data_IF_497674524111
#
_entry.id   IF_497674524111
#
_cell.length_a   1.000
_cell.length_b   1.000
_cell.length_c   1.000
_cell.angle_alpha   90.00
_cell.angle_beta   90.00
_cell.angle_gamma   90.00
#
_symmetry.space_group_name_H-M   'P 1'
#
loop_
_entity.id
_entity.type
_entity.pdbx_description
1 polymer ?
#
# COMPACT_ATOMS: atom_id res chain seq x y z
N UNK A 1 -13.93 -69.41 50.74
CA UNK A 1 -14.44 -68.30 49.45
C UNK A 1 -14.80 -67.00 49.88
N UNK A 2 -14.66 -65.88 49.50
CA UNK A 2 -13.33 -65.69 48.58
C UNK A 2 -13.08 -63.98 48.49
N UNK A 3 -11.85 -63.58 48.72
CA UNK A 3 -11.42 -62.06 49.07
C UNK A 3 -11.58 -61.17 47.00
N UNK A 4 -12.08 -60.35 46.86
CA UNK A 4 -12.00 -59.44 45.52
C UNK A 4 -12.50 -58.19 45.73
N UNK A 5 -11.98 -57.49 44.92
CA UNK A 5 -11.70 -56.37 45.37
C UNK A 5 -12.18 -54.79 45.06
N UNK A 6 -11.80 -53.54 45.10
CA UNK A 6 -12.65 -52.71 45.30
C UNK A 6 -12.71 -52.11 43.59
N UNK A 7 -13.74 -51.24 42.95
CA UNK A 7 -13.69 -50.93 41.84
C UNK A 7 -13.04 -49.58 41.45
N UNK A 8 -12.02 -49.37 40.84
CA UNK A 8 -11.45 -47.99 40.53
C UNK A 8 -12.28 -46.82 39.33
N UNK A 9 -11.62 -45.67 40.30
CA UNK A 9 -12.38 -44.57 39.54
C UNK A 9 -11.59 -43.91 38.33
N UNK A 10 -13.26 -43.86 37.54
CA UNK A 10 -12.69 -43.29 36.07
C UNK A 10 -12.11 -42.05 36.07
N UNK A 11 -11.02 -41.67 34.91
CA UNK A 11 -10.41 -41.32 34.52
C UNK A 11 -10.54 -39.47 33.87
N UNK A 12 -10.48 -38.11 34.57
CA UNK A 12 -10.44 -37.62 34.00
C UNK A 12 -11.07 -36.63 33.47
N UNK A 13 -12.13 -35.65 33.60
CA UNK A 13 -12.83 -34.78 32.91
C UNK A 13 -11.85 -33.86 32.23
N UNK A 14 -12.20 -33.94 30.67
CA UNK A 14 -11.28 -33.18 29.80
C UNK A 14 -11.58 -31.98 30.06
N UNK A 15 -10.53 -31.19 30.10
CA UNK A 15 -10.71 -29.49 30.37
C UNK A 15 -11.46 -29.26 29.33
N UNK A 16 -12.69 -28.32 29.10
CA UNK A 16 -13.11 -27.85 27.98
C UNK A 16 -12.84 -26.90 27.17
N UNK A 17 -11.80 -26.96 26.01
CA UNK A 17 -11.12 -26.26 24.97
C UNK A 17 -11.99 -24.78 25.04
N UNK A 18 -11.91 -23.60 25.89
CA UNK A 18 -12.67 -22.77 26.19
C UNK A 18 -12.36 -22.23 24.51
N UNK A 19 -13.29 -22.27 23.56
CA UNK A 19 -13.08 -21.58 22.15
C UNK A 19 -12.69 -20.42 22.06
N UNK A 20 -11.97 -19.47 21.48
CA UNK A 20 -11.71 -18.27 21.10
C UNK A 20 -12.12 -17.22 21.28
N UNK A 21 -13.79 -17.35 21.09
CA UNK A 21 -14.66 -16.43 21.03
C UNK A 21 -14.75 -15.98 22.69
N UNK A 22 -14.76 -16.71 23.85
CA UNK A 22 -15.05 -16.12 25.08
C UNK A 22 -13.28 -15.38 25.90
N UNK A 23 -13.01 -14.81 24.86
CA UNK A 23 -11.44 -14.04 25.22
C UNK A 23 -11.68 -12.97 25.02
N UNK A 24 -12.94 -12.18 24.57
CA UNK A 24 -13.39 -10.69 24.67
C UNK A 24 -13.82 -10.64 25.79
N UNK A 25 -12.86 -10.28 26.49
CA UNK A 25 -12.61 -10.04 28.04
C UNK A 25 -12.39 -8.43 27.57
N UNK A 26 -13.31 -7.28 27.80
CA UNK A 26 -13.36 -5.79 27.84
C UNK A 26 -11.93 -5.74 28.67
N UNK A 27 -11.28 -5.06 27.90
CA UNK A 27 -10.01 -4.75 28.64
C UNK A 27 -10.03 -3.83 29.93
N UNK A 28 -9.98 -4.28 30.50
CA UNK A 28 -10.14 -3.54 31.96
C UNK A 28 -8.62 -2.36 32.40
N UNK A 29 -8.25 -2.17 30.83
CA UNK A 29 -7.02 -1.57 31.28
C UNK A 29 -7.65 0.17 31.26
N UNK A 30 -6.75 1.00 31.56
CA UNK A 30 -7.11 2.29 32.24
C UNK A 30 -7.23 3.32 30.62
N UNK A 31 -8.00 3.79 30.17
CA UNK A 31 -8.59 4.75 29.23
C UNK A 31 -6.95 5.32 28.07
N UNK A 32 -6.85 5.13 26.73
CA UNK A 32 -5.79 5.03 26.29
C UNK A 32 -6.14 6.82 25.21
N UNK A 33 -4.92 7.44 25.19
CA UNK A 33 -4.95 8.96 24.39
C UNK A 33 -5.25 8.67 22.94
N UNK A 34 -6.52 9.15 22.00
CA UNK A 34 -7.09 8.86 21.05
C UNK A 34 -6.67 10.80 20.69
N UNK A 35 -5.67 10.83 19.68
CA UNK A 35 -5.56 12.15 18.73
C UNK A 35 -5.76 12.08 17.40
N UNK A 36 -6.44 13.39 17.12
CA UNK A 36 -7.28 13.42 15.82
C UNK A 36 -6.45 14.95 15.42
N UNK A 37 -5.50 15.35 14.47
CA UNK A 37 -4.93 16.45 14.16
C UNK A 37 -5.80 16.95 12.75
N UNK A 38 -6.39 18.00 12.98
CA UNK A 38 -6.94 18.78 11.67
C UNK A 38 -6.15 19.72 11.46
N UNK A 39 -5.74 20.60 10.02
CA UNK A 39 -5.01 21.14 9.40
C UNK A 39 -6.26 22.19 8.42
N UNK A 40 -6.26 23.27 8.39
CA UNK A 40 -7.40 24.03 7.70
C UNK A 40 -8.92 23.08 7.30
N UNK A 41 -9.18 22.58 8.08
CA UNK A 41 -10.45 22.13 8.20
C UNK A 41 -10.49 20.55 7.47
N UNK A 42 -9.49 19.63 7.80
CA UNK A 42 -9.07 18.42 6.80
C UNK A 42 -8.21 17.81 7.97
N UNK A 43 -8.95 16.38 8.13
CA UNK A 43 -8.43 15.60 9.33
C UNK A 43 -7.33 14.67 8.87
N UNK A 44 -6.08 15.66 9.02
CA UNK A 44 -4.86 15.06 8.44
C UNK A 44 -4.07 13.43 8.85
N UNK A 45 -4.51 13.42 10.20
CA UNK A 45 -4.47 12.34 10.96
C UNK A 45 -5.03 11.67 12.09
N UNK A 46 -5.09 10.24 12.33
CA UNK A 46 -6.20 9.83 13.61
C UNK A 46 -4.81 9.36 14.24
N UNK A 47 -4.48 9.05 15.20
CA UNK A 47 -3.64 8.75 16.41
C UNK A 47 -3.88 8.01 17.79
N UNK A 48 -4.02 6.53 17.84
CA UNK A 48 -4.53 6.08 19.00
C UNK A 48 -2.85 5.72 19.98
N UNK A 49 -3.20 6.01 21.14
CA UNK A 49 -1.18 6.35 21.44
C UNK A 49 -1.29 5.05 22.86
N UNK A 50 -1.09 3.58 21.53
CA UNK A 50 -1.30 2.22 22.33
C UNK A 50 -0.70 2.23 23.66
N UNK A 51 0.35 2.67 23.84
CA UNK A 51 1.35 2.94 25.05
C UNK A 51 0.75 4.33 26.15
N UNK A 52 0.66 4.41 27.50
CA UNK A 52 0.74 5.15 28.32
C UNK A 52 1.98 6.31 27.99
N UNK A 53 2.08 6.91 27.13
CA UNK A 53 3.72 7.60 27.14
C UNK A 53 3.47 9.10 26.79
N UNK A 54 3.90 9.98 27.06
CA UNK A 54 4.51 11.46 26.37
C UNK A 54 3.90 11.56 25.53
N UNK A 55 2.82 12.37 25.18
CA UNK A 55 3.18 12.91 23.61
C UNK A 55 3.66 14.50 23.31
N UNK A 56 4.92 14.12 22.79
CA UNK A 56 5.74 15.29 22.34
C UNK A 56 5.05 15.57 20.82
N UNK A 57 4.96 17.36 20.94
CA UNK A 57 4.88 18.18 19.65
C UNK A 57 5.69 18.67 19.33
N UNK A 58 5.81 19.70 18.34
CA UNK A 58 7.04 20.12 17.68
C UNK A 58 7.27 20.70 16.33
N UNK A 59 8.92 21.06 16.01
CA UNK A 59 9.35 20.96 14.75
C UNK A 59 10.37 19.87 14.47
N UNK A 60 10.45 19.53 15.47
CA UNK A 60 11.77 18.38 15.58
C UNK A 60 11.07 17.15 15.14
N UNK A 61 11.62 15.96 14.42
CA UNK A 61 11.68 14.96 13.73
C UNK A 61 11.72 13.73 15.09
N UNK A 62 11.58 14.15 16.27
CA UNK A 62 11.85 13.05 16.92
C UNK A 62 10.46 13.30 18.09
N UNK A 63 9.49 14.34 17.23
CA UNK A 63 8.22 14.29 17.92
C UNK A 63 6.93 13.30 17.71
N UNK A 64 6.16 12.74 18.09
CA UNK A 64 5.08 12.11 17.97
C UNK A 64 4.31 12.65 17.17
N UNK A 65 4.16 14.08 17.09
CA UNK A 65 3.74 14.90 16.10
C UNK A 65 4.76 15.80 15.57
N UNK A 66 4.93 16.03 14.09
CA UNK A 66 5.56 17.03 13.86
C UNK A 66 5.00 18.05 12.95
N UNK A 67 4.76 19.46 13.66
CA UNK A 67 4.45 20.60 13.28
C UNK A 67 5.55 22.02 13.65
N UNK A 68 5.43 22.61 12.35
CA UNK A 68 6.63 23.66 11.86
C UNK A 68 5.35 25.08 12.18
N UNK A 69 5.54 25.62 14.05
CA UNK A 69 4.52 26.39 14.01
C UNK A 69 6.00 27.52 14.50
N UNK A 70 5.35 28.84 13.96
CA UNK A 70 6.56 30.11 14.55
C UNK A 70 6.08 30.11 16.43
N UNK A 71 7.29 30.51 16.60
CA UNK A 71 7.43 31.09 18.37
C UNK A 71 6.71 29.53 19.15
N UNK A 72 6.82 28.08 18.72
CA UNK A 72 7.13 26.64 19.55
C UNK A 72 8.76 26.18 19.82
N UNK A 73 8.59 25.86 21.01
CA UNK A 73 10.01 25.01 21.31
C UNK A 73 9.41 23.50 20.36
N UNK A 74 11.52 22.94 20.44
CA UNK A 74 11.37 22.01 19.60
C UNK A 74 11.05 20.84 19.65
N UNK A 75 10.64 20.87 20.65
CA UNK A 75 9.97 19.91 21.86
C UNK A 75 8.87 20.02 22.53
N UNK A 76 7.41 20.03 22.71
CA UNK A 76 6.86 20.21 23.51
C UNK A 76 5.88 19.24 24.14
N UNK A 77 6.18 18.42 25.28
CA UNK A 77 5.06 17.28 25.92
C UNK A 77 3.74 18.13 25.87
N UNK A 78 2.93 18.04 24.79
CA UNK A 78 1.31 18.94 24.87
C UNK A 78 0.63 18.08 25.74
N UNK A 79 1.29 16.34 25.73
CA UNK A 79 0.07 15.64 27.22
C UNK A 79 2.11 14.76 27.85
N UNK A 80 1.48 15.25 28.87
CA UNK A 80 2.42 14.40 30.05
C UNK A 80 2.19 14.03 30.50
N UNK A 81 2.34 12.31 31.09
CA UNK A 81 2.23 11.70 31.97
C UNK A 81 2.54 11.41 32.96
N UNK A 82 2.05 12.19 34.52
CA UNK A 82 2.52 12.41 35.37
C UNK A 82 2.04 11.73 36.24
N UNK A 83 3.12 10.47 37.35
CA UNK A 83 1.86 9.92 38.65
C UNK A 83 0.61 8.91 37.89
N UNK A 84 0.77 8.50 36.56
CA UNK A 84 -0.50 7.78 35.97
C UNK A 84 -1.65 8.42 35.54
N UNK A 85 -1.52 9.83 35.51
CA UNK A 85 -2.19 10.79 35.19
C UNK A 85 -1.70 11.59 34.10
N UNK A 86 -2.39 11.99 33.36
CA UNK A 86 -2.42 12.60 32.12
C UNK A 86 -2.63 14.58 31.97
N UNK A 87 -1.17 14.97 32.02
CA UNK A 87 -1.51 16.43 31.93
C UNK A 87 -1.15 17.11 30.73
N UNK A 88 -2.43 17.93 30.30
CA UNK A 88 -2.35 18.84 29.21
C UNK A 88 -1.37 20.53 29.47
N UNK A 89 0.05 19.95 28.71
CA UNK A 89 1.13 21.48 28.72
C UNK A 89 0.72 22.28 27.63
N UNK A 90 0.07 23.75 27.85
CA UNK A 90 -0.22 24.26 26.58
C UNK A 90 0.52 25.86 27.25
N UNK A 91 0.66 26.47 25.62
CA UNK A 91 1.26 27.93 26.24
C UNK A 91 0.86 29.05 25.56
N UNK A 92 1.48 30.09 25.45
CA UNK A 92 0.47 31.27 25.87
C UNK A 92 -0.36 31.62 24.22
N UNK A 93 0.59 31.11 23.31
CA UNK A 93 0.34 31.17 21.83
C UNK A 93 -0.81 29.87 21.29
N UNK A 94 -1.56 29.38 22.24
CA UNK A 94 -2.47 27.94 22.50
C UNK A 94 -3.69 28.69 22.58
N UNK A 95 -4.73 27.97 21.99
CA UNK A 95 -6.21 28.05 22.15
C UNK A 95 -6.80 27.45 22.21
N UNK A 96 -8.25 26.91 22.66
CA UNK A 96 -8.58 25.67 22.49
C UNK A 96 -10.09 25.47 23.67
N UNK A 97 -10.81 24.40 24.01
CA UNK A 97 -11.83 24.06 24.79
C UNK A 97 -11.56 23.12 25.23
N UNK A 98 -11.51 22.60 26.82
CA UNK A 98 -11.30 21.44 27.29
C UNK A 98 -12.44 21.30 27.83
N UNK A 99 -13.29 20.15 27.89
CA UNK A 99 -14.15 19.44 28.84
C UNK A 99 -13.69 18.45 30.00
N UNK A 100 -13.84 18.86 31.10
CA UNK A 100 -13.34 18.57 32.18
C UNK A 100 -14.90 17.71 33.05
N UNK A 101 -14.88 16.55 33.91
CA UNK A 101 -15.57 16.45 34.32
C UNK A 101 -16.57 17.89 35.57
N UNK A 102 -16.22 19.07 35.40
CA UNK A 102 -16.25 20.21 36.46
C UNK A 102 -17.24 21.17 34.91
N UNK A 103 -17.06 20.65 33.81
CA UNK A 103 -17.47 21.16 32.51
C UNK A 103 -16.70 21.13 31.18
N UNK A 104 -17.34 22.43 30.55
CA UNK A 104 -16.68 23.17 29.41
C UNK A 104 -15.91 24.24 29.80
N UNK A 105 -14.38 24.27 29.57
CA UNK A 105 -13.75 25.72 29.89
C UNK A 105 -12.55 25.78 28.60
N UNK A 106 -12.52 26.93 28.27
CA UNK A 106 -11.33 27.43 28.02
C UNK A 106 -10.01 27.50 28.19
N UNK A 107 -9.03 27.47 27.65
CA UNK A 107 -7.77 27.31 27.46
C UNK A 107 -7.40 28.31 28.17
N UNK A 108 -7.78 29.59 28.01
CA UNK A 108 -7.74 31.14 28.20
C UNK A 108 -8.31 31.08 29.91
N UNK A 109 -9.36 30.45 30.03
CA UNK A 109 -9.71 31.05 31.22
C UNK A 109 -9.25 30.19 32.22
N UNK A 110 -8.50 28.86 31.33
CA UNK A 110 -7.80 27.96 32.89
C UNK A 110 -6.52 28.46 32.97
N UNK A 111 -5.67 29.23 32.45
CA UNK A 111 -4.37 29.84 32.38
C UNK A 111 -4.32 30.43 34.03
N UNK A 112 -5.46 31.17 34.16
CA UNK A 112 -5.06 31.34 35.89
C UNK A 112 -5.33 30.25 36.87
N UNK A 113 -5.83 29.29 36.83
CA UNK A 113 -6.54 28.51 37.36
C UNK A 113 -5.39 27.28 37.71
N UNK A 114 -4.34 26.78 36.46
CA UNK A 114 -3.37 25.75 36.22
C UNK A 114 -1.50 25.97 36.78
N UNK A 115 -1.04 25.01 37.49
CA UNK A 115 -0.04 25.78 37.47
C UNK A 115 0.86 25.87 36.54
N UNK A 116 1.78 26.41 36.54
CA UNK A 116 3.26 27.06 35.92
C UNK A 116 4.10 25.64 36.29
N UNK A 117 4.18 25.05 34.92
CA UNK A 117 5.25 24.16 34.79
C UNK A 117 6.36 24.56 33.84
N UNK A 118 7.53 23.77 33.65
CA UNK A 118 8.88 23.96 32.90
C UNK A 118 8.53 24.96 31.91
N UNK A 119 9.66 25.90 31.09
CA UNK A 119 9.30 26.73 29.83
C UNK A 119 8.42 27.28 29.82
N UNK A 120 7.41 27.65 30.29
CA UNK A 120 6.45 28.99 31.20
C UNK A 120 5.32 28.31 30.17
N UNK A 121 5.06 26.82 30.35
CA UNK A 121 3.89 25.92 30.07
C UNK A 121 2.41 26.59 30.83
N UNK A 122 1.35 25.91 30.82
CA UNK A 122 0.62 25.94 31.55
C UNK A 122 0.05 24.43 31.77
N UNK A 123 -0.13 23.57 33.05
CA UNK A 123 -0.05 22.39 33.07
C UNK A 123 -1.72 21.94 33.93
N UNK A 124 -2.20 21.04 32.83
CA UNK A 124 -3.92 21.36 33.22
C UNK A 124 -3.87 19.88 33.60
N UNK A 125 -4.10 19.31 34.41
CA UNK A 125 -4.60 17.87 34.87
C UNK A 125 -5.70 17.44 34.27
N UNK A 126 -5.42 16.09 33.17
CA UNK A 126 -6.53 15.80 32.56
C UNK A 126 -7.17 14.33 33.67
N UNK A 127 -8.32 14.12 33.49
CA UNK A 127 -9.54 12.95 33.58
C UNK A 127 -9.48 12.09 32.72
N UNK A 128 -9.53 10.67 32.91
CA UNK A 128 -10.59 9.57 31.46
C UNK A 128 -11.07 9.98 30.95
N UNK A 129 -12.46 11.09 31.23
CA UNK A 129 -13.37 11.85 30.28
C UNK A 129 -13.26 13.10 30.22
N UNK A 130 -11.85 13.29 30.37
CA UNK A 130 -11.61 14.56 29.69
C UNK A 130 -11.62 14.40 27.92
N UNK A 131 -11.87 15.45 27.52
CA UNK A 131 -11.85 15.23 26.05
C UNK A 131 -11.74 17.02 25.44
N UNK A 132 -10.99 17.34 24.45
CA UNK A 132 -11.20 18.96 23.90
C UNK A 132 -10.06 19.03 22.71
N UNK A 133 -10.56 20.24 22.39
CA UNK A 133 -9.67 20.71 21.05
C UNK A 133 -8.70 21.71 21.62
N UNK A 134 -6.68 21.33 20.86
CA UNK A 134 -6.32 22.55 21.55
C UNK A 134 -6.05 22.81 20.07
N UNK A 135 -5.88 24.02 19.29
CA UNK A 135 -5.43 24.92 18.39
C UNK A 135 -4.14 25.42 18.76
N UNK A 136 -3.22 25.18 17.62
CA UNK A 136 -1.78 25.39 17.69
C UNK A 136 -1.58 25.94 15.97
N UNK A 137 -1.39 27.62 15.86
CA UNK A 137 -1.40 28.07 14.87
C UNK A 137 -2.61 27.66 13.54
N UNK A 138 -2.57 26.69 12.85
CA UNK A 138 -3.24 26.04 11.69
C UNK A 138 -3.78 24.98 11.95
N UNK A 139 -3.29 24.40 13.22
CA UNK A 139 -3.39 23.04 13.65
C UNK A 139 -3.99 22.62 14.45
N UNK A 140 -5.21 22.23 14.55
CA UNK A 140 -6.31 21.92 15.68
C UNK A 140 -5.61 19.99 15.83
N UNK A 141 -5.50 19.78 17.38
CA UNK A 141 -5.70 18.74 17.86
C UNK A 141 -6.50 18.39 18.62
N UNK A 142 -7.43 17.03 18.03
CA UNK A 142 -8.40 16.99 19.04
C UNK A 142 -8.23 15.77 20.07
N UNK A 143 -8.49 15.40 20.98
CA UNK A 143 -8.03 14.61 22.15
C UNK A 143 -9.41 14.04 22.54
N UNK A 144 -9.48 12.87 23.45
CA UNK A 144 -10.18 12.13 23.92
C UNK A 144 -9.77 10.56 24.21
N UNK A 145 -10.05 10.08 25.32
CA UNK A 145 -9.46 9.28 26.24
C UNK A 145 -11.00 7.83 25.82
N UNK A 146 -10.26 7.06 25.41
CA UNK A 146 -11.28 5.57 24.82
C UNK A 146 -10.49 4.52 24.75
N UNK A 147 -11.19 3.53 25.09
CA UNK A 147 -10.77 1.86 25.45
C UNK A 147 -10.04 1.46 24.79
N UNK A 148 -8.82 0.77 25.33
CA UNK A 148 -7.76 0.31 24.03
C UNK A 148 -7.94 -0.26 23.19
N UNK A 149 -8.12 -0.20 22.01
CA UNK A 149 -8.53 -1.53 20.74
C UNK A 149 -8.01 -2.82 21.02
N UNK A 150 -8.53 -4.20 21.12
CA UNK A 150 -7.38 -5.08 21.36
C UNK A 150 -7.14 -5.43 20.87
N UNK A 151 -5.76 -5.91 21.52
CA UNK A 151 -4.13 -6.22 20.75
C UNK A 151 -4.69 -7.24 19.96
N UNK A 152 -4.53 -7.36 18.80
CA UNK A 152 -4.94 -8.27 18.05
C UNK A 152 -3.70 -9.16 17.89
N UNK A 153 -3.67 -10.56 18.82
CA UNK A 153 -2.32 -11.56 18.22
C UNK A 153 -1.44 -10.96 17.01
N UNK A 154 -0.45 -11.05 16.83
CA UNK A 154 0.45 -11.31 15.68
C UNK A 154 0.23 -12.74 14.94
N UNK A 155 -0.18 -12.29 14.01
CA UNK A 155 -0.43 -13.43 12.51
C UNK A 155 0.84 -14.03 12.97
N UNK A 156 0.45 -15.65 13.56
CA UNK A 156 1.51 -16.28 13.87
C UNK A 156 1.50 -17.26 12.55
N UNK A 157 2.28 -17.13 11.84
CA UNK A 157 2.03 -17.78 10.09
C UNK A 157 2.75 -19.63 10.94
N UNK A 158 1.74 -19.86 9.91
CA UNK A 158 2.24 -21.33 9.97
C UNK A 158 3.49 -22.19 9.86
N UNK A 159 3.71 -23.05 10.97
CA UNK A 159 4.87 -23.47 10.96
C UNK A 159 5.44 -24.15 9.70
N UNK A 160 4.69 -24.41 8.34
CA UNK A 160 5.15 -24.81 7.65
C UNK A 160 6.04 -23.60 6.65
N UNK A 161 5.12 -22.78 7.00
CA UNK A 161 6.07 -21.45 6.16
C UNK A 161 7.34 -20.81 6.57
N UNK A 162 7.14 -20.83 8.65
CA UNK A 162 8.60 -20.69 9.01
C UNK A 162 10.03 -21.67 8.88
N UNK A 163 9.27 -22.89 8.27
CA UNK A 163 10.71 -24.06 8.33
C UNK A 163 11.14 -23.74 7.16
N UNK A 164 10.81 -23.07 6.14
CA UNK A 164 11.48 -22.62 4.84
C UNK A 164 12.59 -21.72 4.75
N UNK A 165 12.50 -20.64 6.13
CA UNK A 165 13.63 -19.60 5.77
C UNK A 165 14.55 -20.13 6.81
N UNK A 166 14.91 -20.54 7.74
CA UNK A 166 15.87 -21.00 8.70
C UNK A 166 16.45 -22.25 8.68
N UNK A 167 16.38 -23.33 7.45
CA UNK A 167 16.81 -24.25 7.88
C UNK A 167 18.37 -24.25 6.48
N UNK A 168 19.15 -23.87 7.21
CA UNK A 168 20.24 -24.10 6.36
C UNK A 168 20.41 -25.94 6.17
N UNK A 169 20.66 -25.87 4.65
CA UNK A 169 21.25 -27.14 4.37
C UNK A 169 22.54 -27.52 4.72
N UNK A 170 23.02 -28.24 5.47
CA UNK A 170 24.00 -28.69 6.05
C UNK A 170 24.81 -28.80 4.66
N UNK A 171 24.20 -29.94 3.99
CA UNK A 171 24.73 -31.06 3.09
C UNK A 171 24.93 -30.03 1.78
N UNK A 172 24.03 -29.34 0.90
CA UNK A 172 24.76 -28.08 0.10
C UNK A 172 25.88 -27.14 0.78
N UNK A 173 25.79 -26.47 1.91
CA UNK A 173 26.88 -25.47 2.44
C UNK A 173 28.00 -26.33 2.36
N UNK A 174 28.13 -27.66 3.16
CA UNK A 174 29.13 -28.53 3.13
C UNK A 174 29.57 -28.53 2.10
N UNK A 175 29.36 -28.82 0.98
CA UNK A 175 29.60 -29.41 -0.58
C UNK A 175 30.03 -27.80 -0.79
N UNK A 176 29.41 -26.67 -0.71
CA UNK A 176 29.57 -25.40 -1.33
C UNK A 176 30.98 -24.97 -0.63
N UNK A 177 31.41 -25.13 1.16
CA UNK A 177 32.32 -24.95 1.46
C UNK A 177 33.69 -25.63 0.84
N UNK A 178 33.77 -27.03 0.95
CA UNK A 178 34.64 -28.06 0.32
C UNK A 178 35.09 -27.69 -0.94
N UNK A 179 33.80 -27.04 -2.35
CA UNK A 179 33.83 -26.43 -3.40
C UNK A 179 34.71 -25.37 -3.51
N UNK A 180 34.63 -24.09 -2.50
CA UNK A 180 35.10 -23.18 -2.40
C UNK A 180 36.83 -23.36 -1.91
N UNK A 181 36.87 -24.25 -0.94
CA UNK A 181 38.05 -24.71 -0.37
C UNK A 181 39.17 -25.28 -1.90
N UNK A 182 38.89 -26.08 -2.10
CA UNK A 182 39.33 -26.83 -3.71
C UNK A 182 39.51 -25.72 -4.39
N UNK A 183 38.99 -24.56 -4.75
CA UNK A 183 39.17 -23.92 -6.13
C UNK A 183 40.12 -22.83 -5.78
N UNK A 184 39.56 -22.25 -4.20
CA UNK A 184 40.71 -21.44 -4.09
C UNK A 184 42.46 -22.08 -3.54
N UNK A 185 42.45 -23.23 -3.06
CA UNK A 185 43.47 -24.39 -2.87
C UNK A 185 44.36 -24.24 -4.40
N UNK A 186 43.39 -24.74 -5.48
CA UNK A 186 43.61 -24.75 -6.71
C UNK A 186 44.38 -23.72 -7.30
N UNK A 187 43.85 -22.42 -7.12
CA UNK A 187 44.74 -21.19 -7.69
C UNK A 187 45.38 -21.12 -6.73
N UNK A 188 45.76 -21.07 -5.80
CA UNK A 188 46.81 -21.04 -4.50
C UNK A 188 48.37 -21.22 -5.35
N UNK A 189 47.73 -22.86 -5.44
CA UNK A 189 48.97 -23.58 -5.82
C UNK A 189 49.33 -23.24 -7.54
N UNK A 190 48.60 -22.83 -8.61
CA UNK A 190 49.11 -22.31 -10.01
C UNK A 190 49.98 -20.90 -8.99
N UNK A 191 49.44 -19.96 -8.53
CA UNK A 191 50.09 -19.10 -8.21
C UNK A 191 50.76 -19.04 -6.76
N UNK A 192 51.39 -20.14 -6.63
CA UNK A 192 52.73 -20.35 -5.73
C UNK A 192 53.97 -20.20 -6.29
N UNK A 193 55.12 -19.86 -6.30
CA UNK A 193 56.37 -19.97 -6.47
C UNK A 193 57.18 -21.26 -5.73
N UNK A 194 56.31 -21.38 -4.97
CA UNK A 194 56.71 -22.72 -4.17
C UNK A 194 57.18 -24.08 -5.07
N UNK A 195 56.74 -24.36 -6.40
CA UNK A 195 57.13 -25.52 -7.13
C UNK A 195 58.15 -24.82 -8.04
N UNK A 196 59.45 -23.50 -8.03
CA UNK A 196 59.84 -22.92 -9.03
C UNK A 196 61.26 -23.76 -8.56
N UNK A 197 62.22 -24.34 -9.49
CA UNK A 197 62.90 -24.77 -9.10
C UNK A 197 64.20 -23.89 -8.80
N UNK A 198 64.61 -23.69 -7.22
CA UNK A 198 65.42 -23.20 -6.95
C UNK A 198 67.11 -22.70 -7.79
N UNK A 199 66.72 -22.16 -8.31
CA UNK A 199 68.66 -21.79 -9.27
C UNK A 199 69.21 -20.99 -8.40
N UNK A 200 70.27 -22.09 -7.97
CA UNK A 200 71.42 -21.01 -7.55
C UNK A 200 72.22 -20.52 -8.25
N UNK A 201 71.80 -19.20 -8.14
CA UNK A 201 72.69 -18.14 -8.67
C UNK A 201 74.07 -18.11 -8.66
N UNK A 202 74.75 -18.77 -7.58
CA UNK A 202 76.08 -18.38 -7.36
C UNK A 202 76.60 -19.06 -8.13
N UNK A 203 76.42 -20.80 -8.63
CA UNK A 203 77.31 -21.56 -9.74
C UNK A 203 77.19 -20.61 -11.40
N UNK A 204 75.77 -20.00 -11.63
CA UNK A 204 75.63 -19.45 -13.01
C UNK A 204 76.43 -18.02 -13.09
N UNK A 205 76.79 -17.31 -11.98
CA UNK A 205 77.63 -16.47 -11.83
C UNK A 205 79.28 -16.00 -11.90
N UNK A 206 79.59 -17.09 -10.98
CA UNK A 206 80.90 -17.70 -11.33
C UNK A 206 81.45 -18.62 -13.02
N UNK A 207 80.94 -19.13 -13.95
CA UNK A 207 80.84 -19.38 -14.99
C UNK A 207 80.74 -18.31 -15.87
N UNK A 208 79.94 -17.67 -15.89
CA UNK A 208 79.40 -16.23 -16.41
C UNK A 208 81.00 -15.48 -16.52
N UNK A 209 81.73 -14.99 -15.45
CA UNK A 209 82.98 -14.66 -15.25
C UNK A 209 84.19 -15.25 -15.40
N UNK A 210 84.29 -16.02 -15.30
CA UNK A 210 84.99 -16.90 -16.58
C UNK A 210 85.05 -16.76 -17.69
N UNK A 211 83.71 -16.72 -18.37
CA UNK A 211 83.39 -16.95 -19.67
C UNK A 211 84.14 -15.20 -20.77
N UNK A 212 83.82 -14.52 -19.34
CA UNK A 212 84.45 -12.94 -19.74
C UNK A 212 85.85 -12.67 -19.53
N UNK A 213 86.30 -13.42 -18.67
CA UNK A 213 87.67 -13.51 -18.78
C UNK A 213 88.77 -13.98 -19.52
N UNK A 214 87.74 -14.78 -20.48
CA UNK A 214 88.35 -15.80 -21.55
C UNK A 214 88.37 -14.97 -23.09
N UNK A 215 88.23 -13.79 -22.91
CA UNK A 215 87.95 -13.21 -24.16
C UNK A 215 89.35 -12.40 -24.12
N UNK A 216 90.05 -12.47 -24.86
CA UNK A 216 91.15 -11.78 -26.01
C UNK A 216 90.58 -10.14 -25.91
N UNK A 217 92.02 -9.65 -25.16
CA UNK A 217 91.61 -7.90 -25.26
C UNK A 217 91.68 -7.62 -27.12
N UNK A 218 90.36 -6.65 -27.20
CA UNK A 218 89.93 -6.14 -28.51
C UNK A 218 91.48 -5.06 -29.04
N UNK A 219 91.75 -4.97 -30.19
CA UNK A 219 92.56 -4.26 -30.89
C UNK A 219 91.88 -3.01 -30.28
N UNK A 220 93.24 -1.83 -30.53
CA UNK A 220 92.58 -0.17 -30.11
C UNK A 220 91.60 0.76 -31.13
N UNK A 221 90.90 1.34 -30.41
CA UNK A 221 90.06 2.30 -31.07
C UNK A 221 90.71 2.70 -32.53
N UNK A 222 89.32 3.21 -33.34
CA UNK A 222 89.81 4.52 -34.37
C UNK A 222 88.03 4.85 -34.13
N UNK A 223 87.94 6.39 -33.80
CA UNK A 223 86.78 6.86 -33.20
C UNK A 223 85.95 7.10 -34.45
N UNK A 224 84.46 7.25 -34.18
CA UNK A 224 83.76 8.34 -34.50
C UNK A 224 82.13 7.68 -33.75
N UNK A 225 81.95 8.73 -32.79
CA UNK A 225 80.94 9.54 -32.73
C UNK A 225 79.63 9.41 -33.94
N UNK A 226 78.47 9.97 -32.88
CA UNK A 226 78.18 10.20 -31.96
C UNK A 226 76.19 9.72 -32.90
N UNK A 227 75.41 8.58 -32.43
CA UNK A 227 74.00 8.73 -32.54
C UNK A 227 73.24 8.20 -31.34
N UNK A 228 72.68 9.44 -31.22
CA UNK A 228 71.88 9.44 -29.38
C UNK A 228 71.37 8.47 -29.13
N UNK A 229 71.12 7.94 -28.13
CA UNK A 229 70.13 6.87 -27.74
C UNK A 229 68.82 6.71 -27.85
N UNK A 230 67.72 6.23 -28.14
CA UNK A 230 66.49 5.82 -27.89
C UNK A 230 66.77 5.25 -26.33
N UNK A 231 66.71 5.28 -25.01
CA UNK A 231 66.46 4.50 -24.16
C UNK A 231 64.87 5.10 -23.68
N UNK A 232 64.57 4.15 -22.73
CA UNK A 232 63.57 4.03 -21.91
C UNK A 232 62.41 3.97 -22.23
N UNK A 233 61.76 2.67 -21.97
CA UNK A 233 61.19 2.73 -21.47
C UNK A 233 59.23 3.27 -20.83
N UNK A 234 59.10 3.13 -21.13
CA UNK A 234 57.50 3.50 -20.90
C UNK A 234 57.08 2.22 -19.22
N UNK A 235 56.44 3.31 -18.89
CA UNK A 235 56.00 2.25 -17.52
C UNK A 235 54.70 3.47 -16.88
N UNK A 236 53.80 3.29 -17.45
CA UNK A 236 51.98 3.86 -18.11
C UNK A 236 51.71 4.06 -16.57
N UNK A 237 51.54 4.82 -16.15
CA UNK A 237 50.39 5.60 -15.15
C UNK A 237 49.35 5.89 -14.85
N UNK A 238 48.55 4.97 -14.38
CA UNK A 238 46.70 5.28 -14.17
C UNK A 238 46.89 7.24 -13.53
N UNK A 239 46.41 7.94 -14.45
CA UNK A 239 45.59 9.41 -13.54
C UNK A 239 44.26 9.52 -14.48
N UNK A 240 43.76 10.19 -13.59
CA UNK A 240 41.85 10.26 -13.31
C UNK A 240 41.56 11.45 -14.36
N UNK A 241 40.32 11.55 -15.02
CA UNK A 241 39.85 12.74 -15.46
C UNK A 241 39.25 13.60 -14.34
N UNK A 242 39.31 15.26 -14.53
CA UNK A 242 39.75 15.97 -13.68
C UNK A 242 37.81 16.55 -13.35
N UNK A 243 37.73 17.22 -12.42
CA UNK A 243 36.27 17.75 -11.91
C UNK A 243 36.76 19.22 -11.61
N UNK A 244 35.79 20.23 -11.74
CA UNK A 244 36.27 21.59 -12.67
C UNK A 244 36.27 22.64 -11.34
N UNK A 245 37.14 23.52 -11.59
CA UNK A 245 37.11 24.79 -10.83
C UNK A 245 36.57 26.37 -11.16
N UNK A 246 35.75 27.03 -10.03
CA UNK A 246 35.43 27.94 -10.42
C UNK A 246 35.75 29.11 -10.14
N UNK A 247 34.92 29.75 -10.96
CA UNK A 247 34.99 31.48 -11.84
C UNK A 247 34.20 32.45 -10.91
N UNK A 248 34.29 33.39 -10.30
CA UNK A 248 33.98 34.33 -9.66
C UNK A 248 33.82 35.35 -10.63
N UNK A 249 32.48 36.31 -10.48
CA UNK A 249 31.60 37.52 -11.11
C UNK A 249 32.54 38.41 -12.14
N UNK A 250 32.11 38.59 -13.06
CA UNK A 250 32.04 40.23 -13.85
C UNK A 250 30.84 40.67 -14.01
N UNK A 251 30.42 41.43 -14.17
CA UNK A 251 29.17 43.00 -14.20
C UNK A 251 29.63 43.14 -15.65
N UNK A 252 28.03 43.37 -16.21
CA UNK A 252 27.51 44.96 -17.53
C UNK A 252 27.83 43.91 -19.22
N UNK A 253 26.64 44.39 -19.88
CA UNK A 253 25.42 45.06 -19.76
C UNK A 253 24.44 44.94 -20.96
N UNK A 254 23.59 45.30 -21.36
CA UNK A 254 23.05 44.42 -22.00
C UNK A 254 22.81 44.99 -23.56
N UNK A 255 22.11 43.57 -24.70
CA UNK A 255 21.44 44.17 -25.77
C UNK A 255 20.76 42.85 -26.23
N UNK A 256 19.70 43.51 -27.02
CA UNK A 256 18.73 42.33 -27.83
C UNK A 256 17.38 42.22 -27.86
N UNK A 257 16.30 43.25 -27.09
CA UNK A 257 15.00 42.64 -27.22
C UNK A 257 14.60 42.02 -29.11
N UNK A 258 14.59 40.53 -28.99
CA UNK A 258 13.22 40.27 -30.17
C UNK A 258 12.35 40.14 -29.57
N UNK A 259 12.11 41.08 -30.33
CA UNK A 259 9.76 41.64 -30.34
C UNK A 259 9.73 40.34 -31.30
N UNK A 260 8.89 39.10 -30.43
CA UNK A 260 7.81 38.43 -30.79
C UNK A 260 6.42 39.56 -31.29
N UNK A 261 6.44 39.61 -32.83
CA UNK A 261 4.65 39.97 -33.45
C UNK A 261 3.57 39.79 -32.35
N UNK A 262 2.91 40.71 -31.65
CA UNK A 262 1.57 40.52 -31.32
C UNK A 262 0.90 39.26 -32.03
N UNK A 263 0.75 39.07 -33.11
CA UNK A 263 -0.07 38.29 -34.11
C UNK A 263 0.77 36.66 -34.21
N UNK A 264 2.25 36.42 -34.08
CA UNK A 264 3.04 35.33 -33.72
C UNK A 264 2.67 35.22 -32.68
N UNK A 265 2.84 35.75 -31.60
CA UNK A 265 2.24 35.13 -30.25
C UNK A 265 0.97 34.95 -30.05
N UNK A 266 -0.02 35.54 -30.98
CA UNK A 266 -1.23 34.97 -30.70
C UNK A 266 -1.78 33.45 -31.60
N UNK A 267 -0.58 33.53 -32.72
CA UNK A 267 -1.19 32.28 -33.49
C UNK A 267 -0.40 31.29 -32.81
N UNK A 268 0.52 31.13 -32.08
CA UNK A 268 1.72 30.40 -31.27
C UNK A 268 0.73 29.75 -29.87
N UNK A 269 0.18 30.74 -29.50
CA UNK A 269 -0.46 30.47 -28.50
C UNK A 269 -2.25 29.65 -28.81
N UNK A 270 -3.00 30.25 -29.93
CA UNK A 270 -3.59 29.60 -30.22
C UNK A 270 -3.13 27.97 -30.70
N UNK A 271 -2.41 27.80 -31.43
CA UNK A 271 -1.88 26.01 -31.53
C UNK A 271 -1.20 25.49 -30.40
N UNK A 272 -0.84 26.12 -29.34
CA UNK A 272 -0.43 25.01 -28.43
C UNK A 272 -1.95 24.49 -27.35
N UNK A 273 -2.85 26.14 -27.39
CA UNK A 273 -4.42 25.80 -26.91
C UNK A 273 -5.05 24.01 -27.50
N UNK A 274 -4.41 24.75 -28.70
CA UNK A 274 -5.46 22.87 -29.71
C UNK A 274 -4.71 21.81 -29.43
N UNK A 275 -3.36 21.67 -29.01
CA UNK A 275 -2.82 20.78 -28.65
C UNK A 275 -3.03 20.31 -27.35
N UNK A 276 -3.13 21.17 -26.32
CA UNK A 276 -3.84 21.35 -24.93
C UNK A 276 -4.98 20.44 -24.72
N UNK A 277 -6.07 20.64 -25.63
CA UNK A 277 -6.97 20.15 -25.56
C UNK A 277 -7.16 18.88 -26.80
N UNK A 278 -6.02 18.41 -27.63
CA UNK A 278 -6.54 17.42 -27.74
C UNK A 278 -5.72 15.99 -27.09
N UNK A 279 -4.65 16.76 -26.13
CA UNK A 279 -3.45 15.84 -25.33
C UNK A 279 -4.79 15.52 -24.37
N UNK A 280 -6.00 16.83 -24.07
CA UNK A 280 -7.38 16.15 -23.14
C UNK A 280 -7.87 15.11 -23.24
N UNK A 281 -8.05 15.13 -24.39
CA UNK A 281 -8.74 13.83 -25.47
C UNK A 281 -8.77 12.93 -25.29
N UNK A 282 -7.02 12.66 -25.22
CA UNK A 282 -6.66 11.32 -25.69
C UNK A 282 -6.32 10.58 -24.08
N UNK A 283 -5.81 11.72 -23.05
CA UNK A 283 -6.29 11.26 -21.65
C UNK A 283 -7.82 10.64 -21.27
N UNK A 284 -8.39 11.39 -21.43
CA UNK A 284 -10.22 11.24 -21.35
C UNK A 284 -10.55 9.61 -21.66
N UNK A 285 -9.43 8.88 -22.32
CA UNK A 285 -9.82 7.96 -23.66
C UNK A 285 -9.61 6.60 -22.83
N UNK A 286 -8.21 6.59 -21.68
CA UNK A 286 -7.67 5.81 -21.04
C UNK A 286 -8.14 5.11 -19.92
N UNK A 287 -8.76 4.46 -19.77
CA UNK A 287 -9.04 3.13 -18.52
C UNK A 287 -8.76 3.72 -16.95
N UNK A 288 -9.19 3.11 -16.13
CA UNK A 288 -9.17 3.00 -14.73
C UNK A 288 -7.90 3.63 -14.38
N UNK A 289 -6.37 3.36 -14.54
CA UNK A 289 -5.23 3.78 -14.33
C UNK A 289 -5.28 5.51 -14.59
N UNK A 290 -6.13 6.46 -15.02
CA UNK A 290 -5.25 7.76 -15.48
C UNK A 290 -6.58 8.23 -14.23
N UNK A 291 -7.36 8.01 -14.00
CA UNK A 291 -8.72 8.22 -12.86
C UNK A 291 -8.07 8.60 -11.46
N UNK A 292 -6.94 7.66 -11.01
CA UNK A 292 -5.71 8.28 -10.02
C UNK A 292 -4.94 9.31 -10.15
N UNK A 293 -4.89 9.87 -11.74
CA UNK A 293 -4.17 11.14 -11.39
C UNK A 293 -4.48 12.14 -12.06
N UNK A 294 -5.40 12.48 -12.20
CA UNK A 294 -6.82 13.04 -11.91
C UNK A 294 -7.45 13.65 -10.67
N UNK A 295 -7.14 12.50 -9.58
CA UNK A 295 -7.72 12.68 -8.18
C UNK A 295 -6.68 13.30 -7.35
N UNK A 296 -4.98 13.16 -8.09
CA UNK A 296 -4.19 13.36 -7.77
C UNK A 296 -3.30 14.90 -8.09
N UNK A 297 -4.01 16.02 -7.57
CA UNK A 297 -4.07 17.38 -8.26
C UNK A 297 -2.49 18.24 -8.42
N UNK A 298 -1.61 18.01 -9.47
CA UNK A 298 -0.75 19.19 -9.62
C UNK A 298 -1.37 19.60 -11.30
N UNK A 299 -2.35 20.24 -11.45
CA UNK A 299 -2.50 20.19 -12.66
C UNK A 299 -3.32 22.10 -12.62
N UNK A 300 -2.36 23.40 -13.16
CA UNK A 300 -3.60 24.29 -13.08
C UNK A 300 -4.97 24.62 -13.44
N UNK A 301 -5.67 24.45 -12.35
CA UNK A 301 -7.38 24.70 -13.03
C UNK A 301 -8.12 25.97 -13.13
N UNK A 302 -7.11 26.92 -13.46
CA UNK A 302 -7.16 27.86 -14.08
C UNK A 302 -7.68 27.98 -15.71
N UNK A 303 -7.12 26.98 -16.23
CA UNK A 303 -7.46 26.82 -17.57
C UNK A 303 -8.81 26.13 -17.85
N UNK A 304 -9.14 25.05 -17.10
CA UNK A 304 -10.61 24.56 -16.84
C UNK A 304 -11.20 25.24 -16.29
N UNK A 305 -11.68 26.05 -15.44
CA UNK A 305 -12.38 27.50 -15.25
C UNK A 305 -12.43 28.44 -16.58
N UNK A 306 -11.48 28.83 -17.47
CA UNK A 306 -11.51 29.53 -18.57
C UNK A 306 -12.65 28.84 -19.49
N UNK A 307 -11.83 27.50 -19.75
CA UNK A 307 -12.68 26.36 -20.82
C UNK A 307 -14.30 26.46 -20.05
N UNK A 308 -14.41 26.26 -19.06
CA UNK A 308 -16.03 26.09 -18.52
C UNK A 308 -17.11 27.86 -18.38
N UNK A 309 -16.34 28.30 -18.22
CA UNK A 309 -16.83 29.91 -18.97
C UNK A 309 -16.40 30.29 -20.35
N UNK A 310 -15.82 29.85 -21.08
CA UNK A 310 -15.89 29.60 -22.62
C UNK A 310 -17.17 28.94 -22.73
N UNK A 311 -17.99 29.39 -23.85
CA UNK A 311 -19.10 28.75 -24.14
C UNK A 311 -18.99 27.60 -24.90
N UNK A 312 -17.59 27.26 -25.53
CA UNK A 312 -17.18 26.14 -26.34
C UNK A 312 -17.33 24.54 -26.06
N UNK A 313 -17.72 24.43 -24.87
CA UNK A 313 -17.48 23.15 -24.06
C UNK A 313 -19.09 22.74 -24.16
N UNK A 314 -19.55 22.28 -25.06
CA UNK A 314 -20.84 20.67 -25.06
C UNK A 314 -21.19 20.74 -26.70
N UNK A 315 -20.54 20.08 -27.16
CA UNK A 315 -21.88 18.63 -27.84
C UNK A 315 -21.47 17.48 -27.73
N UNK A 316 -21.76 16.60 -27.67
CA UNK A 316 -23.44 16.08 -28.12
C UNK A 316 -23.99 15.37 -26.81
N UNK A 317 -25.74 15.51 -26.83
CA UNK A 317 -26.00 15.01 -25.63
C UNK A 317 -26.60 16.16 -24.25
N UNK A 318 -27.47 17.29 -24.76
CA UNK A 318 -28.38 17.45 -23.94
C UNK A 318 -28.13 17.94 -22.68
N UNK A 319 -28.15 19.47 -22.26
CA UNK A 319 -28.85 20.11 -21.42
C UNK A 319 -28.07 20.31 -20.05
N UNK A 320 -27.05 21.69 -19.92
CA UNK A 320 -27.03 22.32 -18.84
C UNK A 320 -26.65 23.57 -19.64
N UNK A 321 -27.16 24.81 -19.85
CA UNK A 321 -27.12 26.00 -19.80
C UNK A 321 -27.09 26.81 -18.21
N UNK A 322 -26.15 27.70 -17.42
CA UNK A 322 -26.39 28.25 -16.66
C UNK A 322 -25.58 29.97 -17.54
N UNK A 323 -26.90 30.31 -17.69
CA UNK A 323 -26.90 31.97 -18.41
C UNK A 323 -26.85 32.72 -16.95
N UNK A 324 -25.88 33.37 -17.31
CA UNK A 324 -26.20 34.66 -16.71
C UNK A 324 -25.53 34.98 -15.14
N UNK A 325 -24.30 35.51 -15.41
CA UNK A 325 -23.52 36.07 -14.23
C UNK A 325 -24.76 37.11 -12.91
N UNK A 326 -24.85 36.57 -11.93
CA UNK A 326 -25.56 37.44 -10.87
C UNK A 326 -25.59 36.67 -9.73
N UNK A 327 -25.42 38.10 -8.50
CA UNK A 327 -25.95 37.13 -7.16
C UNK A 327 -27.57 36.54 -7.09
N UNK A 328 -27.35 35.27 -6.24
CA UNK A 328 -28.48 34.85 -5.77
C UNK A 328 -29.35 35.71 -5.03
N UNK A 329 -30.68 36.23 -5.51
CA UNK A 329 -31.68 36.56 -4.57
C UNK A 329 -32.18 35.97 -4.04
N UNK A 330 -32.80 35.95 -2.35
CA UNK A 330 -33.98 34.49 -2.39
C UNK A 330 -34.99 35.64 -2.94
N UNK A 331 -35.92 34.83 -3.39
CA UNK A 331 -37.45 35.34 -3.73
C UNK A 331 -37.95 35.65 -4.85
N UNK A 332 -37.32 36.36 -5.53
CA UNK A 332 -36.94 36.92 -7.04
C UNK A 332 -37.32 35.12 -8.15
N UNK A 333 -38.46 35.18 -8.91
CA UNK A 333 -38.91 33.82 -9.42
C UNK A 333 -37.90 34.38 -11.20
N UNK A 334 -37.11 32.95 -11.69
CA UNK A 334 -36.28 33.05 -12.46
C UNK A 334 -35.17 32.58 -12.39
N UNK A 335 -34.83 31.96 -10.89
CA UNK A 335 -34.12 30.83 -11.16
C UNK A 335 -34.02 29.80 -9.79
N UNK A 336 -33.50 28.85 -10.21
CA UNK A 336 -33.88 27.19 -10.15
C UNK A 336 -33.80 26.69 -9.01
N UNK A 337 -34.59 27.58 -7.70
CA UNK A 337 -34.69 27.04 -6.66
C UNK A 337 -35.79 27.69 -5.93
N UNK A 338 -37.12 28.17 -7.39
CA UNK A 338 -38.39 28.46 -6.23
C UNK A 338 -39.39 27.01 -5.96
N UNK A 339 -39.00 25.99 -6.07
CA UNK A 339 -39.41 24.94 -5.60
C UNK A 339 -39.27 23.99 -4.56
N UNK A 340 -38.49 24.63 -3.84
CA UNK A 340 -38.16 24.12 -2.67
C UNK A 340 -39.11 24.53 -1.41
N UNK A 341 -40.26 23.69 -1.41
CA UNK A 341 -41.22 23.80 -0.01
C UNK A 341 -42.57 23.50 -0.88
N UNK A 342 -42.78 23.18 -1.97
CA UNK A 342 -44.21 22.39 -2.22
C UNK A 342 -44.37 20.86 -2.30
N UNK A 343 -45.12 20.33 -1.23
CA UNK A 343 -45.72 18.95 -1.20
C UNK A 343 -46.94 18.53 -1.87
N UNK A 344 -47.07 19.18 -2.89
CA UNK A 344 -48.34 19.01 -3.83
C UNK A 344 -47.64 18.21 -4.48
N UNK A 345 -48.23 16.40 -4.50
CA UNK A 345 -47.60 16.14 -5.59
C UNK A 345 -48.13 16.10 -6.94
N UNK A 346 -47.48 16.82 -8.29
CA UNK A 346 -47.40 16.57 -9.32
C UNK A 346 -46.49 17.43 -9.85
N UNK A 347 -44.86 16.91 -10.49
CA UNK A 347 -43.96 17.49 -10.78
C UNK A 347 -42.60 16.54 -10.62
N UNK A 348 -42.06 16.32 -11.71
CA UNK A 348 -40.69 15.08 -11.28
C UNK A 348 -39.91 14.91 -9.90
N UNK A 349 -40.07 14.84 -8.63
CA UNK A 349 -39.35 14.64 -7.56
C UNK A 349 -38.64 13.76 -7.47
N UNK A 350 -36.70 13.97 -8.36
CA UNK A 350 -35.73 13.75 -8.03
C UNK A 350 -35.08 14.03 -6.89
N UNK A 351 -35.64 13.83 -5.55
CA UNK A 351 -34.81 13.24 -4.49
C UNK A 351 -33.38 12.39 -4.96
N UNK A 352 -32.72 13.26 -4.10
CA UNK A 352 -31.08 13.19 -4.94
C UNK A 352 -31.06 11.34 -4.83
N UNK A 353 -30.89 10.42 -6.22
CA UNK A 353 -30.47 9.10 -5.97
C UNK A 353 -29.60 9.11 -4.84
N UNK A 354 -29.90 8.40 -4.11
CA UNK A 354 -29.59 7.65 -2.74
C UNK A 354 -28.28 6.69 -3.92
N UNK A 355 -27.16 7.36 -3.58
CA UNK A 355 -25.90 6.31 -3.99
C UNK A 355 -26.13 4.78 -3.34
N UNK A 356 -26.95 3.38 -3.72
CA UNK A 356 -26.94 2.74 -3.30
C UNK A 356 -25.55 2.25 -2.94
N UNK A 357 -24.87 2.16 -1.83
CA UNK A 357 -23.29 1.39 -1.63
C UNK A 357 -23.45 0.31 -2.12
N UNK A 358 -22.77 -0.36 -3.02
CA UNK A 358 -22.42 -1.41 -3.94
C UNK A 358 -21.64 -2.48 -2.77
N UNK A 359 -22.62 -3.30 -2.40
CA UNK A 359 -22.61 -4.41 -1.31
C UNK A 359 -20.91 -5.49 -2.06
N UNK A 360 -20.67 -6.25 -1.59
CA UNK A 360 -19.21 -6.89 -1.93
C UNK A 360 -19.84 -7.76 -2.75
N UNK A 361 -18.76 -7.64 -3.77
CA UNK A 361 -18.78 -8.49 -5.19
C UNK A 361 -18.64 -10.03 -4.62
N UNK A 362 -18.96 -10.85 -5.71
CA UNK A 362 -18.72 -12.02 -5.35
C UNK A 362 -18.24 -12.35 -6.34
N UNK A 363 -16.70 -13.58 -7.27
CA UNK A 363 -16.56 -14.33 -8.28
C UNK A 363 -16.66 -15.90 -8.01
N UNK A 364 -17.87 -16.08 -8.58
CA UNK A 364 -18.09 -17.47 -8.87
C UNK A 364 -17.33 -18.10 -9.81
N UNK A 365 -16.32 -18.91 -9.75
CA UNK A 365 -15.74 -19.27 -10.85
C UNK A 365 -16.13 -21.11 -10.94
N UNK A 366 -16.79 -21.89 -12.17
CA UNK A 366 -16.65 -22.61 -12.34
C UNK A 366 -16.00 -23.44 -13.11
N UNK A 367 -15.81 -24.28 -12.85
CA UNK A 367 -14.43 -25.92 -13.21
C UNK A 367 -15.27 -26.38 -14.51
N UNK A 368 -13.99 -27.08 -15.30
CA UNK A 368 -14.74 -27.64 -16.08
C UNK A 368 -15.60 -28.96 -15.97
N UNK A 369 -16.56 -29.21 -16.88
CA UNK A 369 -18.05 -29.97 -16.37
C UNK A 369 -17.08 -31.18 -17.10
N UNK A 370 -17.38 -32.32 -16.12
CA UNK A 370 -16.49 -33.72 -16.21
C UNK A 370 -17.81 -34.56 -16.20
N UNK A 371 -18.09 -35.67 -17.47
CA UNK A 371 -19.62 -36.29 -17.97
C UNK A 371 -18.72 -37.74 -17.38
N UNK A 372 -19.60 -38.09 -16.74
CA UNK A 372 -19.24 -39.47 -16.40
C UNK A 372 -20.77 -40.47 -16.72
N UNK A 373 -20.13 -41.76 -17.39
CA UNK A 373 -21.40 -42.83 -17.75
C UNK A 373 -21.70 -42.09 -19.20
N UNK A 374 -21.29 -41.64 -20.37
CA UNK A 374 -21.62 -40.86 -21.94
C UNK A 374 -21.14 -39.67 -22.40
N UNK A 375 -21.23 -39.64 -23.17
CA UNK A 375 -21.14 -38.09 -23.56
C UNK A 375 -21.93 -37.42 -24.40
N UNK A 376 -21.95 -36.00 -23.46
CA UNK A 376 -22.80 -34.81 -24.02
C UNK A 376 -22.41 -33.68 -24.41
N UNK A 377 -22.26 -33.45 -25.87
CA UNK A 377 -21.91 -32.33 -26.81
C UNK A 377 -22.21 -31.20 -26.19
N UNK A 378 -23.36 -30.74 -25.44
CA UNK A 378 -22.71 -29.37 -25.07
C UNK A 378 -23.04 -29.35 -23.32
N UNK A 379 -22.13 -30.20 -22.64
CA UNK A 379 -22.27 -30.08 -21.33
C UNK A 379 -21.22 -29.01 -20.65
N UNK A 380 -20.30 -28.55 -21.36
CA UNK A 380 -19.43 -27.69 -21.15
C UNK A 380 -20.15 -25.90 -21.76
N UNK A 381 -20.97 -25.97 -22.21
CA UNK A 381 -21.71 -24.69 -23.03
C UNK A 381 -22.45 -24.36 -21.78
N UNK A 382 -23.24 -25.53 -21.32
CA UNK A 382 -24.38 -25.51 -20.77
C UNK A 382 -24.04 -25.00 -19.01
N UNK A 383 -22.99 -25.88 -18.71
CA UNK A 383 -22.16 -25.24 -17.31
C UNK A 383 -21.90 -23.70 -17.06
N UNK A 384 -21.15 -23.50 -18.50
CA UNK A 384 -20.87 -21.73 -18.19
C UNK A 384 -21.87 -21.12 -18.37
N UNK A 385 -22.90 -21.50 -19.43
CA UNK A 385 -24.61 -20.30 -18.90
C UNK A 385 -24.85 -20.25 -17.20
N UNK A 386 -24.67 -21.41 -16.36
CA UNK A 386 -25.21 -21.78 -15.10
C UNK A 386 -24.35 -20.56 -14.44
N UNK A 387 -22.81 -19.79 -14.74
CA UNK A 387 -21.97 -19.34 -14.08
C UNK A 387 -23.00 -17.89 -13.42
N UNK A 388 -23.42 -17.42 -13.56
CA UNK A 388 -24.38 -16.11 -13.77
C UNK A 388 -25.29 -16.25 -12.57
N UNK A 389 -25.79 -17.00 -13.09
CA UNK A 389 -27.14 -17.63 -11.98
C UNK A 389 -26.11 -17.79 -10.49
N UNK A 390 -24.82 -18.75 -11.01
CA UNK A 390 -24.42 -19.13 -9.43
C UNK A 390 -23.74 -18.00 -8.58
N UNK A 391 -23.28 -16.99 -10.06
CA UNK A 391 -22.94 -15.65 -8.95
C UNK A 391 -23.85 -14.99 -8.61
N UNK A 392 -24.86 -14.95 -8.93
CA UNK A 392 -26.09 -13.97 -8.09
C UNK A 392 -26.60 -15.06 -6.55
N UNK A 393 -26.47 -16.13 -6.92
CA UNK A 393 -26.75 -17.10 -5.54
C UNK A 393 -25.89 -16.45 -4.29
N UNK A 394 -24.80 -16.49 -4.41
CA UNK A 394 -23.03 -16.11 -3.73
C UNK A 394 -23.22 -14.63 -3.78
N UNK A 395 -23.87 -13.76 -4.34
CA UNK A 395 -23.48 -12.37 -4.01
C UNK A 395 -24.82 -12.23 -2.95
N UNK A 396 -25.85 -12.78 -3.23
CA UNK A 396 -27.41 -12.80 -2.29
C UNK A 396 -26.69 -12.97 -1.16
N UNK A 397 -25.72 -14.50 -0.77
CA UNK A 397 -24.82 -14.48 0.48
C UNK A 397 -23.82 -13.77 1.41
N UNK A 398 -23.67 -12.85 0.17
CA UNK A 398 -22.28 -11.88 0.69
C UNK A 398 -23.13 -10.63 1.12
N UNK A 399 -24.31 -10.54 0.79
CA UNK A 399 -25.07 -9.54 1.45
C UNK A 399 -25.34 -9.61 2.36
N UNK A 400 -25.86 -10.81 2.97
CA UNK A 400 -25.77 -11.22 4.43
C UNK A 400 -25.08 -11.54 5.24
N UNK A 401 -23.33 -12.05 5.12
CA UNK A 401 -22.95 -12.45 5.52
C UNK A 401 -21.68 -12.17 4.63
N UNK A 402 -20.77 -11.65 4.99
CA UNK A 402 -19.45 -10.84 4.24
C UNK A 402 -18.31 -12.18 4.32
N UNK A 403 -18.11 -13.26 4.98
CA UNK A 403 -17.17 -14.28 5.13
C UNK A 403 -17.37 -15.50 4.77
N UNK A 404 -18.75 -15.87 3.05
CA UNK A 404 -18.63 -16.49 2.86
C UNK A 404 -17.57 -17.09 1.58
N UNK A 405 -17.27 -18.12 1.77
CA UNK A 405 -16.21 -19.06 1.05
C UNK A 405 -15.69 -20.20 0.73
N UNK A 406 -15.64 -20.72 0.08
CA UNK A 406 -15.63 -22.55 -0.50
C UNK A 406 -15.71 -22.98 -1.63
N UNK A 407 -15.94 -24.43 -1.89
CA UNK A 407 -16.40 -25.24 -3.05
C UNK A 407 -17.60 -25.61 -3.17
N UNK A 408 -18.39 -25.92 -4.38
CA UNK A 408 -19.31 -27.04 -4.20
C UNK A 408 -19.48 -27.94 -5.25
N UNK A 409 -18.78 -29.36 -4.70
CA UNK A 409 -19.46 -30.09 -5.97
C UNK A 409 -20.31 -30.75 -6.42
N UNK A 410 -21.03 -30.49 -7.85
CA UNK A 410 -22.41 -31.00 -7.93
C UNK A 410 -22.11 -32.04 -8.69
N UNK A 411 -23.31 -32.74 -8.33
CA UNK A 411 -23.57 -33.94 -9.42
C UNK A 411 -24.83 -33.72 -10.41
N UNK A 412 -25.08 -34.06 -10.98
CA UNK A 412 -26.18 -33.26 -12.13
C UNK A 412 -26.51 -34.71 -12.66
N UNK A 413 -27.72 -35.50 -12.71
CA UNK A 413 -27.94 -36.56 -13.47
C UNK A 413 -28.69 -36.28 -14.34
N UNK A 414 -28.22 -36.39 -15.55
CA UNK A 414 -29.13 -36.38 -17.01
C UNK A 414 -29.86 -37.36 -17.69
N UNK A 415 -31.06 -36.96 -17.63
CA UNK A 415 -32.20 -38.81 -18.77
C UNK A 415 -31.67 -39.00 -19.80
N UNK A 416 -32.47 -39.70 -20.50
CA UNK A 416 -32.48 -39.75 -21.72
C UNK A 416 -32.67 -38.88 -22.79
N UNK A 417 -33.97 -37.57 -22.49
CA UNK A 417 -34.16 -36.48 -22.96
C UNK A 417 -32.87 -35.35 -22.72
N UNK A 418 -32.02 -35.66 -22.26
CA UNK A 418 -31.18 -34.60 -21.62
C UNK A 418 -32.10 -33.38 -20.79
N UNK A 419 -32.96 -33.75 -20.02
CA UNK A 419 -33.65 -33.38 -19.10
C UNK A 419 -32.77 -33.68 -17.42
N UNK A 420 -32.81 -33.08 -16.44
CA UNK A 420 -32.04 -33.67 -15.14
C UNK A 420 -33.22 -34.48 -14.56
N UNK A 421 -33.00 -35.43 -13.92
CA UNK A 421 -33.86 -35.66 -13.38
C UNK A 421 -33.10 -35.69 -11.73
N UNK A 422 -31.93 -35.81 -11.75
CA UNK A 422 -31.41 -35.27 -9.93
C UNK A 422 -30.21 -34.39 -9.71
N UNK A 423 -30.12 -33.72 -8.83
CA UNK A 423 -29.00 -33.00 -8.46
C UNK A 423 -28.29 -32.95 -7.05
N UNK A 424 -27.58 -34.05 -6.69
CA UNK A 424 -26.75 -33.45 -5.61
C UNK A 424 -25.63 -32.55 -5.57
N UNK A 425 -25.15 -32.30 -4.31
CA UNK A 425 -24.38 -31.12 -4.17
C UNK A 425 -23.53 -31.44 -3.02
N UNK A 426 -22.10 -31.62 -3.16
CA UNK A 426 -21.23 -31.59 -1.92
C UNK A 426 -20.65 -30.24 -1.86
N UNK A 427 -21.03 -30.05 -0.37
CA UNK A 427 -19.98 -28.34 0.06
C UNK A 427 -18.80 -28.98 0.90
N UNK A 428 -17.70 -27.86 0.53
CA UNK A 428 -16.72 -27.63 1.41
C UNK A 428 -16.14 -26.07 1.64
N UNK A 429 -15.99 -25.77 2.77
CA UNK A 429 -15.76 -24.43 3.44
C UNK A 429 -16.71 -23.92 3.92
N UNK A 430 -16.50 -22.85 4.02
CA UNK A 430 -17.91 -21.40 4.82
C UNK A 430 -19.11 -21.33 3.68
N UNK A 431 -20.03 -22.09 3.33
CA UNK A 431 -20.90 -22.02 2.42
C UNK A 431 -22.09 -22.53 3.61
N UNK A 432 -23.33 -21.21 3.50
CA UNK A 432 -24.48 -21.76 4.15
C UNK A 432 -25.40 -22.58 3.24
N UNK A 433 -26.19 -23.05 3.73
CA UNK A 433 -27.11 -24.18 3.02
C UNK A 433 -27.68 -23.73 2.11
N UNK A 434 -28.87 -22.16 2.46
CA UNK A 434 -28.82 -21.27 1.21
C UNK A 434 -28.81 -20.91 0.16
N UNK A 435 -27.44 -21.00 0.36
CA UNK A 435 -26.61 -20.83 -1.18
C UNK A 435 -26.21 -22.13 -2.10
N UNK A 436 -26.49 -23.57 -1.25
CA UNK A 436 -26.36 -24.84 -1.99
C UNK A 436 -27.41 -25.09 -2.49
N UNK A 437 -28.56 -24.62 -1.40
CA UNK A 437 -30.13 -24.94 -2.07
C UNK A 437 -30.86 -23.92 -3.70
N UNK A 438 -29.79 -22.66 -3.36
CA UNK A 438 -30.05 -22.00 -4.29
C UNK A 438 -29.43 -22.33 -5.86
N UNK A 439 -27.88 -22.69 -5.77
CA UNK A 439 -27.15 -23.54 -6.60
C UNK A 439 -27.70 -24.57 -7.31
N UNK A 440 -28.24 -25.38 -6.49
CA UNK A 440 -29.11 -26.75 -6.64
C UNK A 440 -30.57 -26.38 -7.77
N UNK A 441 -31.44 -25.51 -7.14
CA UNK A 441 -32.66 -24.85 -7.64
C UNK A 441 -31.76 -24.48 -9.09
N UNK A 442 -30.83 -23.68 -9.64
CA UNK A 442 -30.60 -23.19 -10.62
C UNK A 442 -29.82 -23.95 -11.17
N UNK A 443 -29.18 -25.04 -11.02
CA UNK A 443 -28.58 -26.72 -11.96
C UNK A 443 -29.83 -27.31 -12.34
N UNK A 444 -30.68 -27.45 -11.41
CA UNK A 444 -31.95 -28.20 -12.10
C UNK A 444 -33.07 -27.43 -13.08
N UNK A 445 -32.18 -25.62 -13.37
CA UNK A 445 -33.29 -25.09 -14.79
C UNK A 445 -32.55 -25.39 -16.25
N UNK A 446 -31.15 -26.19 -15.87
CA UNK A 446 -30.90 -26.78 -17.17
C UNK A 446 -31.09 -27.44 -18.00
N UNK A 447 -30.80 -27.53 -19.20
CA UNK A 447 -31.50 -28.32 -20.25
C UNK A 447 -29.76 -28.90 -20.88
N UNK A 448 -29.85 -30.66 -21.00
CA UNK A 448 -28.24 -31.12 -21.77
C UNK A 448 -28.84 -31.27 -23.04
N UNK A 449 -27.89 -31.98 -24.03
CA UNK A 449 -28.46 -32.65 -25.15
C UNK A 449 -28.52 -34.12 -24.38
N UNK A 450 -29.60 -34.75 -25.38
CA UNK A 450 -29.28 -36.08 -25.07
C UNK A 450 -27.89 -37.21 -24.54
N UNK A 451 -27.71 -37.38 -23.34
CA UNK A 451 -26.31 -38.26 -23.80
C UNK A 451 -26.27 -39.49 -24.62
N UNK A 452 -25.65 -39.45 -25.05
CA UNK A 452 -24.83 -41.14 -25.46
C UNK A 452 -25.00 -42.01 -24.58
N UNK A 453 -25.55 -42.97 -24.67
CA UNK A 453 -25.99 -44.30 -23.75
C UNK A 453 -27.39 -43.71 -22.54
N UNK A 454 -28.25 -42.91 -22.87
CA UNK A 454 -29.37 -42.58 -22.29
C UNK A 454 -29.40 -42.20 -20.89
N UNK A 455 -28.47 -42.31 -19.96
CA UNK A 455 -28.46 -41.83 -19.19
C UNK A 455 -26.16 -40.99 -18.80
N UNK A 456 -26.20 -39.53 -17.98
CA UNK A 456 -24.85 -38.82 -18.05
C UNK A 456 -24.48 -38.44 -16.52
N UNK A 457 -24.06 -38.38 -15.83
CA UNK A 457 -23.42 -37.86 -14.60
C UNK A 457 -22.63 -36.86 -15.17
N UNK A 458 -23.05 -35.48 -14.92
CA UNK A 458 -21.81 -34.05 -14.64
C UNK A 458 -21.30 -34.08 -13.97
N UNK A 459 -20.71 -33.85 -13.15
CA UNK A 459 -19.64 -33.11 -12.07
C UNK A 459 -19.04 -31.81 -12.25
N UNK A 460 -19.99 -30.68 -11.58
CA UNK A 460 -19.51 -29.34 -12.01
C UNK A 460 -18.75 -28.65 -10.73
N UNK A 461 -17.24 -28.89 -10.57
CA UNK A 461 -16.63 -28.04 -9.85
C UNK A 461 -16.77 -26.09 -9.51
N UNK A 462 -18.02 -25.58 -8.40
CA UNK A 462 -17.71 -24.32 -8.67
C UNK A 462 -17.21 -23.92 -6.94
N UNK A 463 -16.44 -22.82 -7.82
CA UNK A 463 -15.53 -22.23 -6.31
C UNK A 463 -15.86 -20.78 -6.37
N UNK A 464 -15.66 -20.07 -4.90
CA UNK A 464 -16.74 -18.93 -4.47
C UNK A 464 -15.43 -18.31 -3.72
N UNK A 465 -15.83 -17.11 -4.43
CA UNK A 465 -14.27 -16.16 -3.44
C UNK A 465 -14.97 -14.90 -3.84
N UNK A 466 -14.61 -14.22 -2.61
CA UNK A 466 -14.32 -12.30 -2.19
C UNK A 466 -13.51 -12.01 -3.27
N UNK A 467 -14.19 -10.92 -4.12
CA UNK A 467 -13.72 -10.13 -4.86
C UNK A 467 -12.51 -8.96 -4.35
#
# INVERSE_FOLDING_TARGET
>A
MTQQPPQQAGPGGRPGQMTAVMRAVAQTGPKVLRIGLVREGRVIEERIIKQRTHVTVGPSEKNIFVIGVTGMPASLKLFELVDNGYCLNFLDNMTGRVALPTGVSDLAMLKGQTKRAQHGSYQLRLTEDSRGKVIIGDTTFLFQFVAPPPIQPKPQLPVSVTQGATVIDWGTTMVAAFSFLVHFTGLGLIYSDWMDPVVDYDLNVAALVESIKALPAPPPVEEKKPDEAEDKKEAEALKPKPKPKAAKPEKAAPAGKTHITKAAAAALSNELESLEMATLGALGGAGPATAGVLSSSEVPTSSLDQAAASSAGVSAAGGLKVGGGGAIRPGQAGTGLANIGKTGKTGPSGSGKATKVQGPKGRATVGGANVAGGSVSNASRVVARMRAGFRACYNRALANNPDVSGRINLRIKVGPSGNITGVSASKSGNIPASVVACVKSRARSGTFSPPEGGAAVVAVPVTFVKQ
#
